data_IF_223749497891
#
_entry.id   IF_223749497891
#
_cell.length_a   1.000
_cell.length_b   1.000
_cell.length_c   1.000
_cell.angle_alpha   90.00
_cell.angle_beta   90.00
_cell.angle_gamma   90.00
#
_symmetry.space_group_name_H-M   'P 1'
#
loop_
_entity.id
_entity.type
_entity.pdbx_description
1 polymer ?
#
# COMPACT_ATOMS: atom_id res chain seq x y z
N UNK A 1 -5.44 -19.70 -19.47
CA UNK A 1 -6.40 -18.86 -19.93
C UNK A 1 -6.56 -17.41 -19.12
N UNK A 2 -5.35 -17.04 -18.47
CA UNK A 2 -5.58 -15.95 -17.12
C UNK A 2 -5.01 -14.76 -18.29
N UNK A 3 -4.27 -15.18 -19.02
CA UNK A 3 -3.17 -13.62 -19.33
C UNK A 3 -4.08 -12.56 -20.15
N UNK A 4 -5.43 -12.53 -20.40
CA UNK A 4 -6.20 -11.13 -21.07
C UNK A 4 -6.49 -10.25 -19.92
N UNK A 5 -6.98 -11.03 -18.34
CA UNK A 5 -7.18 -10.13 -17.29
C UNK A 5 -5.78 -9.36 -16.37
N UNK A 6 -4.87 -10.14 -16.38
CA UNK A 6 -3.85 -9.04 -15.47
C UNK A 6 -2.72 -8.91 -16.61
N UNK A 7 -2.83 -7.82 -16.60
CA UNK A 7 -1.93 -6.77 -17.00
C UNK A 7 -1.44 -5.29 -16.08
N UNK A 8 -0.04 -5.42 -16.47
CA UNK A 8 1.05 -4.55 -15.53
C UNK A 8 -0.07 -2.97 -15.88
N UNK A 9 -0.22 -2.66 -16.85
CA UNK A 9 -0.99 -1.44 -16.87
C UNK A 9 -2.33 -1.00 -15.40
N UNK A 10 -2.99 -2.26 -15.64
CA UNK A 10 -4.38 -2.61 -14.65
C UNK A 10 -4.11 -2.44 -13.28
N UNK A 11 -2.52 -3.15 -12.80
CA UNK A 11 -1.97 -3.15 -11.72
C UNK A 11 -1.50 -1.89 -11.38
N UNK A 12 -0.57 -1.13 -12.38
CA UNK A 12 -0.37 0.09 -11.96
C UNK A 12 -1.35 1.16 -11.56
N UNK A 13 -2.24 0.83 -12.08
CA UNK A 13 -3.56 1.96 -12.19
C UNK A 13 -4.19 1.68 -11.01
N UNK A 14 -4.72 0.41 -10.94
CA UNK A 14 -5.54 0.34 -8.95
C UNK A 14 -4.22 0.02 -7.90
N UNK A 15 -3.14 0.50 -8.05
CA UNK A 15 -1.73 0.80 -7.18
C UNK A 15 -2.30 2.41 -7.29
N UNK A 16 -2.19 2.79 -8.10
CA UNK A 16 -2.11 4.57 -8.29
C UNK A 16 -3.44 4.99 -7.37
N UNK A 17 -5.33 4.23 -7.48
CA UNK A 17 -6.47 4.50 -7.29
C UNK A 17 -6.00 4.55 -5.90
N UNK A 18 -5.96 3.17 -5.31
CA UNK A 18 -5.91 3.16 -3.84
C UNK A 18 -5.12 3.92 -3.12
N UNK A 19 -3.52 3.85 -3.84
CA UNK A 19 -2.70 5.39 -3.47
C UNK A 19 -3.01 6.90 -3.02
N UNK A 20 -4.03 7.06 -4.15
CA UNK A 20 -5.05 8.65 -4.04
C UNK A 20 -6.03 8.36 -2.77
N UNK A 21 -6.65 7.20 -2.56
CA UNK A 21 -7.48 7.27 -1.62
C UNK A 21 -6.88 7.19 0.15
N UNK A 22 -5.79 6.51 0.03
CA UNK A 22 -4.88 6.94 1.36
C UNK A 22 -4.26 8.15 1.58
N UNK A 23 -3.76 8.77 0.52
CA UNK A 23 -3.18 9.78 0.42
C UNK A 23 -4.41 10.97 0.75
N UNK A 24 -5.54 11.03 0.25
CA UNK A 24 -6.24 12.03 0.47
C UNK A 24 -7.18 11.90 1.80
N UNK A 25 -7.52 10.57 2.10
CA UNK A 25 -7.27 10.16 3.93
C UNK A 25 -7.00 10.32 4.80
N UNK A 26 -5.43 10.17 4.67
CA UNK A 26 -4.70 10.64 5.61
C UNK A 26 -3.68 12.15 5.47
N UNK A 27 -4.40 12.99 4.51
CA UNK A 27 -4.07 14.03 4.04
C UNK A 27 -3.72 15.21 5.50
N UNK A 28 -2.65 16.17 5.45
CA UNK A 28 -2.70 16.75 6.88
C UNK A 28 -4.22 17.77 6.66
N UNK A 29 -4.70 17.20 8.29
CA UNK A 29 -5.41 18.20 8.38
C UNK A 29 -7.32 17.74 7.63
N UNK A 30 -7.21 17.13 6.82
CA UNK A 30 -8.66 15.96 6.33
C UNK A 30 -9.19 15.37 7.43
N UNK A 31 -8.48 14.74 8.29
CA UNK A 31 -8.97 13.84 9.25
C UNK A 31 -9.73 14.88 10.40
N UNK A 32 -9.23 15.96 10.23
CA UNK A 32 -9.89 16.87 11.34
C UNK A 32 -11.19 17.61 10.81
N UNK A 33 -11.34 17.61 9.05
CA UNK A 33 -12.27 18.04 8.40
C UNK A 33 -13.26 17.50 8.38
N UNK A 34 -12.96 16.09 7.74
CA UNK A 34 -14.20 15.37 7.05
C UNK A 34 -14.52 14.20 8.26
N UNK A 35 -13.64 14.28 9.63
CA UNK A 35 -13.95 13.22 10.52
C UNK A 35 -13.35 11.62 10.10
N UNK A 36 -13.10 11.19 11.54
CA UNK A 36 -12.82 9.61 11.19
C UNK A 36 -13.47 8.77 10.80
N UNK A 37 -15.00 8.67 10.09
CA UNK A 37 -15.89 7.65 9.57
C UNK A 37 -15.39 8.01 8.31
N UNK A 38 -15.31 9.10 8.14
CA UNK A 38 -14.80 9.30 6.38
C UNK A 38 -13.86 8.55 6.30
N UNK A 39 -12.78 9.09 6.90
CA UNK A 39 -11.12 8.72 6.53
C UNK A 39 -11.07 7.27 7.17
N UNK A 40 -11.82 6.47 7.49
CA UNK A 40 -11.94 5.61 7.73
C UNK A 40 -12.53 4.01 6.23
N UNK A 41 -13.43 5.03 5.95
CA UNK A 41 -14.22 4.46 4.58
C UNK A 41 -13.20 4.81 3.07
N UNK A 42 -12.79 6.03 3.50
CA UNK A 42 -11.61 6.04 2.13
C UNK A 42 -10.85 5.50 1.85
N UNK A 43 -9.62 4.95 3.46
CA UNK A 43 -8.84 3.91 3.66
C UNK A 43 -9.98 2.45 3.25
N UNK A 44 -10.69 2.03 3.70
CA UNK A 44 -11.18 1.11 3.49
C UNK A 44 -11.42 0.67 1.54
N UNK A 45 -12.18 1.96 1.32
CA UNK A 45 -11.81 1.50 -0.43
C UNK A 45 -10.70 1.72 -1.29
N UNK A 46 -9.71 2.40 -0.74
CA UNK A 46 -8.28 2.16 -1.10
C UNK A 46 -7.74 1.02 -0.83
N UNK A 47 -8.07 -0.12 0.01
CA UNK A 47 -7.75 -1.12 0.52
C UNK A 47 -7.65 -2.25 -0.33
N UNK A 48 -8.83 -1.72 -0.52
CA UNK A 48 -10.01 -2.77 -2.00
C UNK A 48 -9.07 -2.73 -3.85
N UNK A 49 -8.77 -1.97 -3.26
CA UNK A 49 -7.76 -1.21 -5.22
C UNK A 49 -6.58 -2.02 -4.84
N UNK A 50 -5.79 -1.42 -3.77
CA UNK A 50 -4.05 -2.42 -3.04
C UNK A 50 -4.66 -4.26 -3.24
N UNK A 51 -5.53 -4.58 -2.57
CA UNK A 51 -5.81 -5.31 -2.76
C UNK A 51 -5.58 -6.27 -4.16
N UNK A 52 -6.63 -6.25 -5.15
CA UNK A 52 -6.50 -6.81 -5.92
C UNK A 52 -5.33 -5.62 -7.03
N UNK A 53 -4.51 -5.02 -6.81
CA UNK A 53 -3.63 -4.57 -7.47
C UNK A 53 -2.52 -5.88 -7.52
N UNK A 54 -2.56 -6.29 -5.71
CA UNK A 54 -1.16 -7.28 -5.19
C UNK A 54 -1.42 -8.57 -6.15
N UNK A 55 -3.28 -9.02 -6.11
CA UNK A 55 -3.49 -10.02 -7.10
C UNK A 55 -3.15 -10.16 -8.10
N UNK A 56 -3.19 -9.44 -9.05
CA UNK A 56 -2.90 -8.86 -10.17
C UNK A 56 -1.36 -9.28 -10.40
N UNK A 57 -0.75 -8.68 -9.88
CA UNK A 57 0.96 -8.63 -9.34
C UNK A 57 1.23 -10.12 -9.40
N UNK A 58 0.62 -11.13 -8.43
CA UNK A 58 0.85 -12.30 -7.72
C UNK A 58 0.60 -13.40 -8.75
N UNK A 59 -0.33 -13.23 -9.42
CA UNK A 59 -0.92 -13.95 -10.75
C UNK A 59 0.23 -13.88 -11.71
N UNK A 60 0.66 -12.63 -11.98
CA UNK A 60 2.10 -12.14 -12.89
C UNK A 60 2.85 -12.55 -12.83
N UNK A 61 3.75 -12.60 -11.62
CA UNK A 61 4.75 -13.13 -10.69
C UNK A 61 5.53 -14.20 -11.43
N UNK A 62 6.99 -14.00 -11.75
CA UNK A 62 7.28 -14.93 -11.83
C UNK A 62 7.67 -16.06 -10.45
N UNK A 63 7.92 -17.37 -11.09
CA UNK A 63 8.35 -17.82 -9.67
C UNK A 63 9.85 -17.82 -9.08
N UNK A 64 9.65 -17.96 -7.76
CA UNK A 64 10.96 -17.66 -6.91
C UNK A 64 11.18 -16.40 -6.23
N UNK A 65 12.19 -15.60 -6.38
CA UNK A 65 11.93 -14.27 -5.60
C UNK A 65 10.75 -13.36 -5.74
N UNK A 66 10.31 -13.19 -7.23
CA UNK A 66 9.21 -12.40 -7.69
C UNK A 66 7.93 -12.88 -7.06
N UNK A 67 7.77 -14.19 -7.12
CA UNK A 67 6.64 -14.70 -6.51
C UNK A 67 6.73 -14.38 -5.00
N UNK A 68 7.35 -14.84 -4.12
CA UNK A 68 7.65 -14.07 -3.08
C UNK A 68 7.31 -12.82 -2.53
N UNK A 69 7.76 -11.96 -3.30
CA UNK A 69 7.60 -10.79 -3.21
C UNK A 69 6.00 -10.50 -3.06
N UNK A 70 5.63 -10.51 -4.26
CA UNK A 70 4.36 -10.45 -4.47
C UNK A 70 3.15 -11.35 -3.55
N UNK A 71 3.57 -12.42 -3.09
CA UNK A 71 2.81 -13.18 -2.17
C UNK A 71 2.72 -12.43 -1.19
N UNK A 72 3.80 -12.04 -0.54
CA UNK A 72 4.04 -11.06 0.99
C UNK A 72 2.93 -10.35 1.05
N UNK A 73 3.50 -9.30 -0.30
CA UNK A 73 2.83 -8.09 -0.84
C UNK A 73 1.08 -8.15 -0.52
N UNK A 74 0.87 -9.55 -1.50
CA UNK A 74 -0.76 -9.59 -1.31
C UNK A 74 -0.97 -10.10 0.39
N UNK A 75 -0.38 -10.84 1.40
CA UNK A 75 -0.82 -10.88 2.31
C UNK A 75 -0.55 -9.65 3.00
N UNK A 76 0.09 -9.76 2.54
CA UNK A 76 -0.06 -7.82 3.22
C UNK A 76 -1.82 -6.70 3.07
N UNK A 77 -2.07 -6.87 1.85
CA UNK A 77 -2.73 -6.24 1.43
C UNK A 77 -4.16 -6.45 2.29
N UNK A 78 -3.97 -7.88 2.46
CA UNK A 78 -5.20 -8.27 2.76
C UNK A 78 -5.45 -7.85 4.31
N UNK A 79 -4.20 -8.16 5.45
CA UNK A 79 -4.41 -7.88 6.63
C UNK A 79 -4.97 -6.40 6.55
N UNK A 80 -4.39 -5.24 5.61
CA UNK A 80 -4.74 -4.17 6.02
C UNK A 80 -6.20 -4.13 5.35
N UNK A 81 -6.86 -4.48 4.46
CA UNK A 81 -8.08 -4.89 4.08
C UNK A 81 -9.16 -4.94 5.40
N UNK A 82 -8.85 -5.93 6.37
CA UNK A 82 -8.94 -6.38 7.77
C UNK A 82 -9.50 -5.11 8.43
N UNK A 83 -7.73 -4.82 8.68
CA UNK A 83 -7.90 -3.76 9.81
C UNK A 83 -8.42 -2.11 9.11
N UNK A 84 -8.95 -2.10 7.99
CA UNK A 84 -9.71 -1.21 7.51
C UNK A 84 -10.95 -0.97 7.46
N UNK A 85 -11.33 -2.51 7.34
CA UNK A 85 -12.85 -2.83 7.41
C UNK A 85 -12.90 -2.47 8.53
N UNK A 86 -12.41 -3.31 9.81
CA UNK A 86 -12.40 -2.90 11.36
C UNK A 86 -12.57 -1.61 11.92
N UNK A 87 -11.74 -0.76 11.14
CA UNK A 87 -11.51 0.79 11.17
C UNK A 87 -13.07 1.34 10.98
N UNK A 88 -13.73 1.06 9.90
CA UNK A 88 -15.30 1.21 9.28
C UNK A 88 -16.20 0.94 10.54
N UNK A 89 -16.41 -1.03 10.69
CA UNK A 89 -17.05 -1.19 12.16
C UNK A 89 -16.70 -0.99 13.35
N UNK A 90 -15.58 -0.37 13.33
CA UNK A 90 -15.27 -0.26 15.15
C UNK A 90 -15.82 1.26 15.95
N UNK A 91 -17.14 0.88 16.90
CA UNK A 91 -17.92 1.81 17.51
C UNK A 91 -16.81 1.86 19.24
N UNK A 92 -15.69 2.53 19.18
CA UNK A 92 -15.79 3.34 19.77
C UNK A 92 -15.17 2.72 21.16
N UNK A 93 -15.22 1.40 21.24
CA UNK A 93 -14.82 0.57 22.13
C UNK A 93 -13.15 0.27 22.56
N UNK A 94 -12.46 0.52 23.23
CA UNK A 94 -11.38 0.61 23.89
C UNK A 94 -10.66 -0.92 23.02
N UNK A 95 -11.22 -2.05 23.37
CA UNK A 95 -10.94 -3.53 22.86
C UNK A 95 -11.01 -3.59 21.43
N UNK A 96 -11.82 -2.81 20.67
CA UNK A 96 -11.78 -3.02 18.94
C UNK A 96 -10.58 -2.31 18.41
N UNK A 97 -10.09 -1.45 18.67
CA UNK A 97 -8.76 -0.44 18.57
C UNK A 97 -7.53 -1.56 18.56
N UNK A 98 -7.70 -2.83 19.52
CA UNK A 98 -6.53 -3.96 19.02
C UNK A 98 -6.81 -4.79 17.82
N UNK A 99 -8.15 -4.97 17.29
CA UNK A 99 -8.36 -5.77 15.95
C UNK A 99 -8.19 -5.00 14.97
N UNK A 100 -8.19 -3.31 15.15
CA UNK A 100 -7.73 -2.31 13.74
C UNK A 100 -6.08 -2.39 13.92
N UNK A 101 -5.19 -1.95 14.99
CA UNK A 101 -3.48 -2.04 14.98
C UNK A 101 -3.19 -3.35 14.80
N UNK A 102 -3.38 -4.37 15.21
CA UNK A 102 -2.62 -5.52 15.01
C UNK A 102 -2.60 -6.62 13.48
N UNK A 103 -3.26 -6.10 12.68
CA UNK A 103 -3.72 -6.85 11.10
C UNK A 103 -2.81 -5.81 10.85
N UNK A 104 -2.96 -3.86 10.85
CA UNK A 104 -2.10 -3.54 10.51
C UNK A 104 -0.98 -3.40 10.75
N UNK A 105 -0.11 -3.70 11.49
CA UNK A 105 1.43 -4.13 12.46
C UNK A 105 1.41 -4.89 11.34
N UNK A 106 1.19 -6.10 11.34
CA UNK A 106 1.58 -7.47 10.66
C UNK A 106 1.25 -7.59 8.97
N UNK A 107 0.32 -6.53 8.56
CA UNK A 107 0.40 -6.14 7.13
C UNK A 107 1.51 -5.04 6.37
N UNK A 108 2.27 -4.36 7.44
CA UNK A 108 3.06 -3.49 7.43
C UNK A 108 4.15 -4.44 7.23
N UNK A 109 4.53 -5.55 7.90
CA UNK A 109 5.55 -6.54 8.01
C UNK A 109 6.05 -7.26 6.74
N UNK A 110 4.75 -7.56 6.47
CA UNK A 110 4.86 -7.91 5.33
C UNK A 110 4.81 -7.40 4.21
N UNK A 111 4.12 -6.02 3.95
CA UNK A 111 4.97 -5.17 2.82
C UNK A 111 6.59 -4.57 3.23
N UNK A 112 7.02 -4.75 4.50
CA UNK A 112 8.50 -4.52 4.51
C UNK A 112 9.32 -5.40 3.90
N UNK A 113 9.09 -6.88 3.99
CA UNK A 113 9.32 -8.21 3.93
C UNK A 113 9.73 -8.03 1.67
N UNK A 114 8.16 -8.09 1.67
CA UNK A 114 8.04 -8.00 0.05
C UNK A 114 8.92 -6.59 -0.76
N UNK A 115 8.77 -5.27 0.14
CA UNK A 115 9.71 -4.26 -0.83
C UNK A 115 11.43 -4.94 -1.00
N UNK A 116 11.84 -5.40 0.37
CA UNK A 116 13.24 -5.95 0.45
C UNK A 116 13.16 -7.22 -0.66
N UNK A 117 12.26 -8.02 -1.07
CA UNK A 117 12.46 -8.43 -1.62
C UNK A 117 12.92 -8.46 -3.03
N UNK A 118 11.66 -7.70 -3.14
CA UNK A 118 11.99 -6.44 -4.60
C UNK A 118 12.99 -5.38 -4.84
N UNK A 119 13.64 -5.13 -4.28
CA UNK A 119 14.85 -5.02 -4.22
C UNK A 119 15.52 -5.52 -4.39
N UNK A 120 15.85 -6.80 -3.86
CA UNK A 120 16.77 -7.95 -4.42
C UNK A 120 16.67 -8.27 -5.58
N UNK A 121 15.45 -8.63 -6.11
CA UNK A 121 14.53 -9.11 -7.62
C UNK A 121 15.61 -7.90 -8.70
N UNK A 122 15.41 -6.69 -8.41
CA UNK A 122 16.22 -5.84 -9.34
C UNK A 122 17.40 -5.77 -9.59
N UNK A 123 17.88 -6.48 -8.66
CA UNK A 123 19.96 -6.68 -8.36
C UNK A 123 20.45 -5.23 -8.25
N UNK A 124 21.36 -5.45 -8.42
CA UNK A 124 22.57 -4.87 -8.34
C UNK A 124 22.33 -3.21 -8.33
N UNK A 125 23.50 -1.87 -8.10
CA UNK A 125 22.69 -0.72 -8.37
C UNK A 125 23.14 -0.41 -10.42
N UNK A 126 21.46 -0.01 -10.38
CA UNK A 126 21.24 0.32 -11.83
C UNK A 126 19.94 1.45 -11.20
N UNK A 127 20.62 2.79 -11.01
CA UNK A 127 20.05 3.91 -10.80
C UNK A 127 19.05 4.42 -12.43
N UNK A 128 19.30 4.17 -13.25
CA UNK A 128 18.80 4.38 -14.46
C UNK A 128 17.48 3.72 -14.68
N UNK A 129 17.59 2.32 -14.45
CA UNK A 129 16.15 1.73 -15.13
C UNK A 129 15.17 2.79 -14.05
N UNK A 130 13.72 2.45 -14.63
CA UNK A 130 13.07 2.66 -14.07
C UNK A 130 12.27 1.35 -12.60
N UNK A 131 12.33 0.26 -13.22
CA UNK A 131 12.16 -0.57 -12.18
C UNK A 131 13.25 -0.78 -10.41
N UNK A 132 14.23 -0.53 -10.96
CA UNK A 132 15.00 -0.47 -9.75
C UNK A 132 14.52 1.19 -9.05
N UNK A 133 14.17 2.18 -9.88
CA UNK A 133 13.75 3.58 -8.85
C UNK A 133 12.57 3.22 -7.98
N UNK A 134 11.38 2.59 -8.71
CA UNK A 134 10.35 2.14 -8.50
C UNK A 134 10.35 1.31 -7.35
N UNK A 135 11.29 -0.04 -7.75
CA UNK A 135 11.60 -0.89 -6.28
C UNK A 135 11.85 0.18 -4.67
N UNK A 136 12.79 0.76 -5.05
CA UNK A 136 13.24 1.52 -4.20
C UNK A 136 12.17 2.36 -3.21
N UNK A 137 11.73 3.28 -4.11
CA UNK A 137 10.37 4.09 -3.61
C UNK A 137 9.69 3.63 -3.33
N UNK A 138 9.39 2.17 -3.49
CA UNK A 138 7.78 1.52 -2.83
C UNK A 138 8.38 0.98 -1.76
N UNK A 139 9.77 0.91 -1.05
CA UNK A 139 10.41 0.07 -0.22
C UNK A 139 11.11 1.79 0.65
N UNK A 140 10.89 2.03 0.56
CA UNK A 140 10.58 3.89 1.15
C UNK A 140 9.00 3.74 1.41
N UNK A 141 8.26 3.58 0.91
CA UNK A 141 6.74 3.72 1.08
C UNK A 141 6.68 2.62 2.32
N UNK A 142 7.00 1.51 2.17
CA UNK A 142 6.76 0.63 3.25
C UNK A 142 7.34 0.56 4.37
N UNK A 143 8.86 1.39 4.56
CA UNK A 143 9.31 1.64 5.98
C UNK A 143 8.14 3.31 6.50
N UNK A 144 7.65 3.95 5.51
CA UNK A 144 7.40 5.43 6.12
C UNK A 144 5.70 4.74 6.91
N UNK A 145 5.07 3.58 6.06
CA UNK A 145 3.72 3.17 6.36
C UNK A 145 4.53 1.89 7.40
N UNK A 146 5.44 1.38 7.48
CA UNK A 146 5.43 0.90 9.20
C UNK A 146 5.93 1.51 10.24
N UNK A 147 6.62 3.12 10.13
CA UNK A 147 6.08 3.75 11.44
C UNK A 147 5.72 4.11 11.43
N UNK A 148 4.21 4.44 10.65
CA UNK A 148 3.18 4.84 10.71
C UNK A 148 2.10 3.82 11.50
N UNK A 149 2.39 2.61 11.58
CA UNK A 149 2.08 1.31 12.38
C UNK A 149 2.46 1.19 13.81
N UNK A 150 3.60 1.51 13.85
CA UNK A 150 4.43 1.82 15.02
C UNK A 150 3.87 3.27 16.01
N UNK A 151 4.07 4.27 15.12
CA UNK A 151 3.27 5.43 15.81
C UNK A 151 1.87 5.28 16.29
N UNK A 152 1.01 4.37 15.82
CA UNK A 152 -0.70 3.57 15.80
C UNK A 152 -0.59 3.23 17.12
N UNK A 153 0.54 2.13 17.75
CA UNK A 153 0.56 1.53 18.66
C UNK A 153 0.08 1.52 19.92
N UNK A 154 -1.41 1.16 20.22
CA UNK A 154 -2.28 1.54 21.36
C UNK A 154 -1.78 0.78 22.93
N UNK A 155 -0.95 1.31 23.57
CA UNK A 155 -0.63 1.11 24.88
C UNK A 155 -1.92 0.83 25.91
N UNK A 156 -1.76 -0.09 26.45
CA UNK A 156 -2.99 -0.70 27.37
C UNK A 156 -3.83 -0.02 28.13
N UNK A 157 -3.86 1.79 27.72
CA UNK A 157 -4.31 2.48 28.24
C UNK A 157 -5.79 3.25 27.38
N UNK A 158 -5.35 2.02 26.02
CA UNK A 158 -6.23 2.88 24.78
C UNK A 158 -6.10 4.22 23.91
N UNK A 159 -5.25 4.66 24.14
CA UNK A 159 -4.39 5.92 23.94
C UNK A 159 -3.44 5.70 22.50
N UNK A 160 -3.74 5.79 21.31
CA UNK A 160 -2.70 5.96 20.13
C UNK A 160 -1.65 6.71 20.67
N UNK A 161 -0.13 6.38 20.28
CA UNK A 161 0.86 7.22 20.97
C UNK A 161 1.20 8.19 20.27
N UNK A 162 1.08 8.07 18.89
CA UNK A 162 0.63 9.55 18.02
C UNK A 162 0.20 9.19 16.81
N UNK A 163 -1.29 9.72 16.75
CA UNK A 163 -2.12 9.75 15.81
C UNK A 163 -1.73 10.69 14.68
N UNK A 164 -1.07 12.10 14.54
CA UNK A 164 -0.88 13.02 13.55
C UNK A 164 0.58 12.32 13.10
N UNK A 165 1.42 11.55 13.79
CA UNK A 165 2.93 10.82 13.37
C UNK A 165 2.08 9.63 12.29
N UNK A 166 1.04 8.90 12.77
CA UNK A 166 0.16 7.52 12.12
C UNK A 166 0.00 8.12 10.98
N UNK A 167 -0.99 9.33 10.77
CA UNK A 167 -1.44 9.81 9.38
C UNK A 167 -0.67 10.44 8.71
N UNK A 168 0.68 10.87 9.44
CA UNK A 168 1.84 11.47 8.59
C UNK A 168 2.24 10.44 7.78
N UNK A 169 2.76 9.14 8.76
CA UNK A 169 3.74 7.94 8.11
C UNK A 169 2.72 7.45 6.80
N UNK A 170 1.25 7.72 7.02
CA UNK A 170 0.75 6.52 6.01
C UNK A 170 0.49 7.72 4.75
N UNK A 171 -0.01 8.64 4.80
CA UNK A 171 0.53 9.70 3.78
C UNK A 171 1.28 9.71 3.28
N UNK A 172 2.28 9.80 3.52
CA UNK A 172 4.06 9.62 3.09
C UNK A 172 4.13 8.45 2.07
N UNK A 173 3.76 7.52 3.07
CA UNK A 173 4.29 6.20 2.27
C UNK A 173 2.83 5.96 1.24
N UNK A 174 1.84 6.59 1.17
CA UNK A 174 0.99 6.31 0.05
C UNK A 174 1.13 7.21 -1.08
N UNK A 175 1.85 8.28 -0.95
CA UNK A 175 2.54 9.14 -1.61
C UNK A 175 3.61 8.60 -2.37
N UNK A 176 4.51 7.33 -1.59
CA UNK A 176 6.20 7.05 -2.06
C UNK A 176 5.02 5.88 -3.38
N UNK A 177 3.91 4.73 -2.77
CA UNK A 177 3.31 4.04 -3.81
C UNK A 177 2.38 4.83 -4.96
N UNK A 178 2.07 5.67 -4.90
CA UNK A 178 1.73 6.44 -6.28
C UNK A 178 2.84 6.56 -6.44
N UNK A 179 3.81 6.94 -6.53
CA UNK A 179 4.76 7.43 -7.41
C UNK A 179 5.57 6.17 -8.48
N UNK A 180 5.83 5.34 -7.27
CA UNK A 180 6.29 3.91 -7.62
C UNK A 180 5.09 3.23 -8.96
N UNK A 181 4.23 3.27 -8.64
CA UNK A 181 2.57 2.77 -9.52
C UNK A 181 2.50 3.47 -10.64
N UNK A 182 2.83 4.92 -10.83
CA UNK A 182 2.83 5.70 -12.40
C UNK A 182 4.02 5.88 -13.07
N UNK A 183 5.56 5.47 -12.39
CA UNK A 183 6.32 5.32 -12.57
C UNK A 183 6.29 3.73 -13.62
N UNK A 184 6.23 2.96 -13.22
CA UNK A 184 6.21 1.91 -13.27
C UNK A 184 5.01 1.30 -14.48
N UNK A 185 4.45 2.68 -15.30
CA UNK A 185 2.66 2.34 -16.68
C UNK A 185 4.03 2.29 -17.21
N UNK A 186 3.12 1.12 -18.45
CA UNK A 186 3.58 1.35 -19.87
C UNK A 186 3.45 2.40 -20.05
N UNK A 187 4.54 2.99 -20.58
CA UNK A 187 4.46 4.19 -21.86
C UNK A 187 3.82 3.49 -23.32
N UNK A 188 2.49 3.69 -23.62
CA UNK A 188 1.80 3.89 -24.75
C UNK A 188 2.82 4.71 -25.98
N UNK A 189 3.25 3.40 -26.24
CA UNK A 189 3.48 3.90 -27.43
C UNK A 189 2.62 4.17 -28.46
N UNK A 190 2.21 5.60 -28.51
CA UNK A 190 1.60 5.58 -29.54
C UNK A 190 2.53 5.90 -30.86
N UNK A 191 2.76 4.43 -31.24
CA UNK A 191 3.03 4.44 -32.80
C UNK A 191 2.76 5.21 -33.71
N UNK A 192 3.55 6.03 -34.41
CA UNK A 192 3.37 6.61 -35.33
C UNK A 192 2.51 6.18 -36.45
N UNK A 193 1.36 6.15 -36.19
CA UNK A 193 0.56 5.69 -37.51
C UNK A 193 0.13 7.54 -38.49
N UNK A 194 1.56 7.51 -38.92
CA UNK A 194 2.11 8.13 -40.44
C UNK A 194 2.24 7.07 -41.89
N UNK A 195 0.89 6.64 -41.76
CA UNK A 195 1.14 6.09 -43.54
C UNK A 195 0.03 6.11 -44.13
#
# INVERSE_FOLDING_TARGET
MTTGFATLTRQCWLFAIGSSFFAVATAPGFPLLAGAGTTNALCFVGSWFFSTAAYLQLVMARRGLDWWSAATQFAGTLLFNLSTGAAVWAHTIVGERRYVWAPDATGSMAFLVSGVLAVVVVGTWSPRSVDWRAAWINLAGCVAFGVSALAAFVRKTGVTVDERLANFGTFVGALCFLAAALMLRPRSDTASTLR
#
